data_IF_325376041294
#
_entry.id   IF_325376041294
#
_cell.length_a   1.000
_cell.length_b   1.000
_cell.length_c   1.000
_cell.angle_alpha   90.00
_cell.angle_beta   90.00
_cell.angle_gamma   90.00
#
_symmetry.space_group_name_H-M   'P 1'
#
loop_
_entity.id
_entity.type
_entity.pdbx_description
1 polymer ?
#
# COMPACT_ATOMS: atom_id res chain seq x y z
N UNK A 1 14.53 -11.53 -19.16
CA UNK A 1 12.74 -11.72 -18.82
C UNK A 1 12.54 -12.08 -17.16
N UNK A 2 11.71 -11.17 -16.72
CA UNK A 2 10.93 -11.39 -15.12
C UNK A 2 10.26 -11.79 -14.88
N UNK A 3 9.41 -12.34 -15.43
CA UNK A 3 8.32 -13.13 -15.07
C UNK A 3 8.66 -14.97 -14.80
N UNK A 4 8.55 -15.23 -13.82
CA UNK A 4 8.43 -16.82 -13.23
C UNK A 4 7.25 -17.28 -13.55
N UNK A 5 6.93 -17.91 -14.82
CA UNK A 5 5.49 -19.12 -14.65
C UNK A 5 4.93 -20.08 -13.58
N UNK A 6 4.16 -20.37 -13.29
CA UNK A 6 3.83 -21.26 -12.13
C UNK A 6 3.75 -22.43 -13.19
N UNK A 7 4.03 -24.17 -12.75
CA UNK A 7 3.88 -24.88 -13.60
C UNK A 7 2.44 -25.62 -13.78
N UNK A 8 2.19 -26.45 -15.43
CA UNK A 8 1.13 -26.34 -15.23
C UNK A 8 0.82 -27.81 -14.63
N UNK A 9 -0.54 -28.09 -13.64
CA UNK A 9 -0.62 -29.14 -12.60
C UNK A 9 -0.97 -30.34 -13.17
N UNK A 10 -0.68 -30.67 -14.54
CA UNK A 10 -0.30 -31.48 -15.42
C UNK A 10 0.68 -32.41 -14.98
N UNK A 11 1.88 -31.07 -14.62
CA UNK A 11 3.34 -32.06 -14.21
C UNK A 11 3.18 -32.53 -12.72
N UNK A 12 2.33 -32.26 -11.50
CA UNK A 12 2.27 -32.64 -10.33
C UNK A 12 1.52 -33.83 -10.37
N UNK A 13 2.41 -35.00 -10.29
CA UNK A 13 1.60 -36.30 -10.08
C UNK A 13 0.83 -37.06 -9.02
N UNK A 14 -0.12 -37.62 -8.84
CA UNK A 14 -0.89 -38.22 -8.30
C UNK A 14 0.39 -39.18 -6.33
N UNK A 15 1.87 -39.25 -6.99
CA UNK A 15 2.30 -39.45 -6.07
C UNK A 15 2.82 -38.36 -5.48
N UNK A 16 2.88 -36.95 -5.76
CA UNK A 16 3.76 -35.74 -5.45
C UNK A 16 2.53 -35.66 -4.09
N UNK A 17 1.79 -35.37 -4.69
CA UNK A 17 0.59 -35.21 -3.77
C UNK A 17 0.38 -36.02 -2.68
N UNK A 18 0.03 -37.30 -3.20
CA UNK A 18 0.01 -38.08 -1.90
C UNK A 18 1.11 -37.95 -0.88
N UNK A 19 2.40 -37.52 -1.18
CA UNK A 19 3.36 -37.83 -0.75
C UNK A 19 3.46 -36.68 0.31
N UNK A 20 2.70 -35.41 0.02
CA UNK A 20 2.87 -34.28 0.20
C UNK A 20 1.52 -34.09 1.61
N UNK A 21 0.05 -35.08 1.19
CA UNK A 21 -0.49 -35.35 2.24
C UNK A 21 -0.40 -36.34 3.31
N UNK A 22 0.44 -37.16 3.04
CA UNK A 22 1.23 -37.95 4.15
C UNK A 22 2.04 -37.02 4.92
N UNK A 23 2.89 -36.13 4.64
CA UNK A 23 4.14 -34.99 5.72
C UNK A 23 3.15 -34.20 6.21
N UNK A 24 2.29 -33.17 5.64
CA UNK A 24 1.80 -32.67 6.69
C UNK A 24 -0.05 -32.09 6.11
N UNK A 25 -0.77 -31.69 6.84
CA UNK A 25 -2.14 -31.45 6.89
C UNK A 25 -2.29 -29.86 6.36
N UNK A 26 -0.98 -29.03 6.29
CA UNK A 26 -1.12 -27.68 6.21
C UNK A 26 -0.10 -27.58 4.98
N UNK A 27 -0.87 -27.05 3.69
CA UNK A 27 -0.22 -26.51 2.88
C UNK A 27 0.47 -25.33 2.47
N UNK A 28 1.42 -24.63 2.02
CA UNK A 28 1.94 -23.34 1.97
C UNK A 28 1.93 -23.14 0.32
N UNK A 29 1.14 -22.06 -0.49
CA UNK A 29 1.03 -22.05 -1.72
C UNK A 29 1.92 -20.31 -1.52
N UNK A 30 3.17 -20.23 -2.43
CA UNK A 30 3.62 -18.95 -2.80
C UNK A 30 3.44 -18.68 -3.74
N UNK A 31 3.22 -17.35 -3.84
CA UNK A 31 2.85 -16.49 -5.06
C UNK A 31 4.18 -15.32 -5.56
N UNK A 32 4.10 -15.24 -6.90
CA UNK A 32 5.29 -14.44 -6.43
C UNK A 32 5.27 -13.66 -8.23
N UNK A 33 5.78 -12.24 -7.85
CA UNK A 33 5.73 -10.98 -8.86
C UNK A 33 7.22 -10.36 -8.81
N UNK A 34 7.89 -10.71 -9.79
CA UNK A 34 8.98 -10.17 -9.95
C UNK A 34 8.87 -8.73 -10.48
N UNK A 35 9.62 -7.83 -10.12
CA UNK A 35 9.66 -6.31 -10.29
C UNK A 35 10.95 -5.63 -10.04
N UNK A 36 11.31 -4.76 -10.82
CA UNK A 36 12.74 -4.42 -10.74
C UNK A 36 12.91 -3.07 -11.61
N UNK A 37 14.34 -2.27 -11.08
CA UNK A 37 14.46 -1.13 -12.06
C UNK A 37 14.28 -1.53 -13.56
N UNK A 38 13.71 -0.54 -14.32
CA UNK A 38 14.13 -0.08 -15.47
C UNK A 38 13.39 -1.19 -16.35
N UNK A 39 12.49 -2.00 -15.32
CA UNK A 39 11.49 -3.09 -15.86
C UNK A 39 10.01 -3.01 -15.72
N UNK A 40 9.16 -2.21 -16.07
CA UNK A 40 7.97 -1.79 -15.93
C UNK A 40 7.31 -3.09 -15.93
N UNK A 41 6.20 -3.45 -14.91
CA UNK A 41 5.10 -4.89 -15.13
C UNK A 41 4.15 -4.10 -15.52
N UNK A 42 3.67 -5.33 -16.82
CA UNK A 42 2.97 -5.45 -17.86
C UNK A 42 1.71 -5.62 -17.25
N UNK A 43 0.86 -4.42 -18.44
CA UNK A 43 -0.29 -4.18 -17.75
C UNK A 43 -1.25 -4.97 -18.93
N UNK A 44 -0.29 -6.22 -19.39
CA UNK A 44 -1.08 -6.81 -20.62
C UNK A 44 -0.18 -8.09 -20.79
N UNK A 45 -0.01 -8.99 -20.03
CA UNK A 45 1.13 -9.98 -20.38
C UNK A 45 0.79 -10.99 -21.71
N UNK A 46 -0.56 -11.02 -22.34
CA UNK A 46 -0.10 -11.71 -23.36
C UNK A 46 0.81 -10.69 -24.23
N UNK A 47 1.13 -9.61 -24.11
CA UNK A 47 2.14 -8.53 -25.24
C UNK A 47 3.45 -8.80 -25.06
N UNK A 48 3.78 -9.83 -23.38
CA UNK A 48 4.94 -9.93 -23.33
C UNK A 48 5.57 -10.92 -23.85
N UNK A 49 7.37 -11.12 -24.54
CA UNK A 49 7.97 -12.13 -24.45
C UNK A 49 8.37 -12.81 -23.55
N UNK A 50 8.13 -14.15 -23.19
CA UNK A 50 8.56 -15.36 -22.50
C UNK A 50 9.94 -15.47 -22.85
N UNK A 51 11.14 -15.84 -22.35
CA UNK A 51 11.98 -16.84 -22.72
C UNK A 51 12.08 -18.03 -22.08
N UNK A 52 10.82 -18.48 -21.54
CA UNK A 52 11.01 -19.89 -20.66
C UNK A 52 9.87 -20.79 -21.18
N UNK A 53 9.70 -21.81 -20.29
CA UNK A 53 8.56 -22.95 -20.77
C UNK A 53 7.36 -22.71 -21.32
N UNK A 54 6.94 -21.08 -21.31
CA UNK A 54 5.78 -20.73 -21.00
C UNK A 54 5.47 -21.37 -22.37
N UNK A 55 6.33 -21.03 -23.55
CA UNK A 55 5.88 -21.44 -25.17
C UNK A 55 5.12 -22.47 -25.25
N UNK A 56 4.79 -23.31 -24.37
CA UNK A 56 3.85 -24.60 -24.29
C UNK A 56 2.23 -24.52 -24.18
N UNK A 57 2.18 -23.25 -23.08
CA UNK A 57 0.61 -23.23 -22.50
C UNK A 57 0.92 -21.42 -22.51
N UNK A 58 -0.51 -20.96 -22.38
CA UNK A 58 -1.23 -19.95 -22.19
C UNK A 58 -1.12 -19.69 -20.65
N UNK A 59 -0.58 -18.55 -20.03
CA UNK A 59 -0.56 -18.49 -18.94
C UNK A 59 -1.45 -16.82 -18.72
N UNK A 60 -1.30 -16.26 -19.60
CA UNK A 60 -2.34 -14.72 -19.01
C UNK A 60 -3.54 -15.21 -20.81
N UNK A 61 -4.57 -14.65 -20.41
CA UNK A 61 -5.33 -13.82 -21.61
C UNK A 61 -4.91 -12.94 -22.21
N UNK A 62 -5.41 -12.16 -23.36
CA UNK A 62 -5.12 -10.94 -23.81
C UNK A 62 -5.62 -9.89 -23.11
N UNK A 63 -5.06 -9.47 -22.41
CA UNK A 63 -5.62 -7.80 -21.17
C UNK A 63 -5.47 -8.49 -19.88
N UNK A 64 -4.70 -9.29 -19.77
CA UNK A 64 -4.77 -9.39 -18.45
C UNK A 64 -3.66 -8.73 -17.86
N UNK A 65 -3.21 -8.41 -16.88
CA UNK A 65 -2.02 -7.68 -16.41
C UNK A 65 -1.51 -8.65 -15.25
N UNK A 66 -0.27 -8.53 -14.91
CA UNK A 66 0.61 -9.23 -14.11
C UNK A 66 0.32 -9.37 -12.95
N UNK A 67 -0.08 -8.09 -12.44
CA UNK A 67 -0.68 -8.39 -10.81
C UNK A 67 -1.98 -8.91 -10.77
N UNK A 68 -2.40 -10.23 -11.11
CA UNK A 68 -3.67 -10.72 -11.09
C UNK A 68 -3.25 -12.32 -11.06
N UNK A 69 -3.75 -13.28 -10.54
CA UNK A 69 -3.57 -14.92 -10.54
C UNK A 69 -3.52 -14.98 -12.17
N UNK A 70 -2.30 -15.80 -12.58
CA UNK A 70 -2.43 -16.15 -14.01
C UNK A 70 -3.43 -17.78 -14.00
N UNK A 71 -3.43 -18.45 -14.86
CA UNK A 71 -4.33 -19.64 -15.04
C UNK A 71 -3.70 -20.51 -14.21
N UNK A 72 -2.48 -21.08 -15.31
CA UNK A 72 -1.70 -22.01 -14.12
C UNK A 72 -1.81 -21.73 -12.14
N UNK A 73 -1.92 -20.48 -11.85
CA UNK A 73 -1.74 -20.52 -10.41
C UNK A 73 -3.38 -20.55 -9.90
N UNK A 74 -4.46 -20.17 -10.18
CA UNK A 74 -5.90 -20.63 -10.09
C UNK A 74 -5.74 -22.28 -10.52
N UNK A 75 -5.41 -23.04 -11.33
CA UNK A 75 -5.22 -24.34 -11.78
C UNK A 75 -4.94 -24.92 -10.27
N UNK A 76 -3.69 -24.43 -9.80
CA UNK A 76 -2.19 -24.95 -9.03
C UNK A 76 -3.23 -24.43 -7.73
N UNK A 77 -4.04 -23.38 -6.98
CA UNK A 77 -5.20 -23.41 -5.81
C UNK A 77 -6.15 -24.06 -5.92
N UNK A 78 -6.91 -23.90 -7.23
CA UNK A 78 -7.63 -25.27 -6.94
C UNK A 78 -7.23 -26.98 -6.73
N UNK A 79 -5.95 -27.26 -7.18
CA UNK A 79 -5.68 -28.55 -6.91
C UNK A 79 -5.52 -28.84 -5.11
N UNK A 80 -5.15 -27.18 -4.99
CA UNK A 80 -4.09 -27.47 -2.95
C UNK A 80 -5.33 -27.47 -2.50
N UNK A 81 -6.23 -26.90 -3.49
CA UNK A 81 -7.35 -26.77 -2.00
C UNK A 81 -8.19 -27.73 -2.22
N UNK A 82 -8.07 -28.43 -2.99
CA UNK A 82 -8.87 -29.59 -3.05
C UNK A 82 -8.50 -31.18 -2.21
N UNK A 83 -6.89 -31.15 -1.59
CA UNK A 83 -6.10 -31.98 -1.43
C UNK A 83 -6.46 -31.77 -0.02
N UNK A 84 -5.80 -30.19 0.43
CA UNK A 84 -5.73 -29.66 1.80
C UNK A 84 -6.66 -29.13 2.30
N UNK A 85 -7.10 -29.29 3.68
CA UNK A 85 -8.21 -28.37 4.45
C UNK A 85 -7.39 -27.01 5.21
N UNK A 86 -5.89 -26.62 5.30
CA UNK A 86 -5.46 -25.60 5.61
C UNK A 86 -4.73 -25.42 4.82
N UNK A 87 -4.82 -24.29 4.53
CA UNK A 87 -3.81 -23.63 3.08
C UNK A 87 -3.24 -21.98 3.73
N UNK A 88 -2.00 -21.81 3.55
CA UNK A 88 -1.68 -20.61 3.99
C UNK A 88 -1.01 -19.73 2.70
N UNK A 89 -1.38 -18.77 2.48
CA UNK A 89 -0.80 -18.13 1.39
C UNK A 89 0.38 -17.67 1.65
N UNK A 90 1.20 -17.20 0.68
CA UNK A 90 2.33 -16.27 0.88
C UNK A 90 2.51 -15.20 -0.95
N UNK A 91 1.99 -14.09 -0.68
CA UNK A 91 2.74 -13.48 -1.30
C UNK A 91 3.87 -12.88 -1.63
N UNK A 92 4.70 -13.30 -2.25
CA UNK A 92 6.31 -12.58 -2.70
C UNK A 92 6.36 -11.79 -3.53
N UNK A 93 5.87 -10.60 -3.59
CA UNK A 93 6.15 -9.55 -4.49
C UNK A 93 6.30 -7.94 -3.41
N UNK A 94 6.65 -6.59 -3.68
CA UNK A 94 6.72 -5.58 -3.81
C UNK A 94 5.43 -4.73 -4.26
N UNK A 95 5.00 -4.85 -5.15
CA UNK A 95 3.70 -4.36 -5.66
C UNK A 95 2.60 -5.01 -4.77
N UNK A 96 1.33 -4.44 -4.92
CA UNK A 96 0.07 -4.48 -4.32
C UNK A 96 -0.15 -5.33 -5.51
N UNK A 97 -0.94 -6.83 -5.43
CA UNK A 97 -1.68 -7.62 -6.45
C UNK A 97 -3.35 -7.46 -5.62
N UNK A 98 -4.28 -7.63 -6.91
CA UNK A 98 -5.55 -8.16 -6.68
C UNK A 98 -5.33 -9.87 -5.63
N UNK A 99 -5.87 -9.88 -4.60
CA UNK A 99 -6.01 -10.80 -3.56
C UNK A 99 -6.84 -11.44 -3.36
N UNK A 100 -8.24 -10.71 -4.07
CA UNK A 100 -9.19 -11.16 -4.29
C UNK A 100 -9.91 -12.44 -3.97
N UNK A 101 -9.11 -13.22 -4.40
CA UNK A 101 -9.24 -14.73 -4.63
C UNK A 101 -8.81 -15.49 -3.39
N UNK A 102 -8.90 -14.87 -2.24
CA UNK A 102 -8.20 -15.13 -0.94
C UNK A 102 -10.07 -15.64 -0.41
N UNK A 103 -10.89 -15.04 -0.81
CA UNK A 103 -11.77 -15.56 -0.26
C UNK A 103 -12.81 -16.63 -1.11
N UNK A 104 -12.16 -17.16 -2.07
CA UNK A 104 -13.03 -17.69 -2.96
C UNK A 104 -12.81 -19.52 -2.18
N UNK A 105 -11.45 -19.07 -1.66
CA UNK A 105 -11.43 -20.79 -1.31
C UNK A 105 -11.04 -20.63 0.75
N UNK A 106 -12.18 -21.18 1.02
CA UNK A 106 -12.30 -21.65 2.39
C UNK A 106 -11.28 -22.48 3.16
N UNK A 107 -10.77 -22.95 2.35
CA UNK A 107 -9.30 -23.93 2.80
C UNK A 107 -8.25 -22.83 3.14
N UNK A 108 -8.29 -21.67 2.46
CA UNK A 108 -6.93 -20.72 3.30
C UNK A 108 -7.42 -19.78 4.10
N UNK A 109 -7.10 -20.10 5.34
CA UNK A 109 -6.76 -19.94 6.47
C UNK A 109 -5.80 -19.12 7.25
N UNK A 110 -4.36 -18.45 6.11
CA UNK A 110 -3.90 -17.29 6.73
C UNK A 110 -3.44 -16.59 5.31
N UNK A 111 -3.32 -15.26 4.77
CA UNK A 111 -2.21 -14.92 3.72
C UNK A 111 -1.01 -14.34 4.68
N UNK A 112 0.19 -14.06 3.72
CA UNK A 112 1.48 -13.56 4.29
C UNK A 112 1.68 -12.33 3.06
N UNK A 113 1.36 -11.18 3.60
CA UNK A 113 2.16 -10.34 2.30
C UNK A 113 3.74 -10.43 2.61
N UNK A 114 4.90 -10.81 2.03
CA UNK A 114 6.13 -10.70 2.09
C UNK A 114 7.17 -10.02 1.08
N UNK A 115 7.07 -9.17 1.03
CA UNK A 115 8.37 -7.92 0.04
C UNK A 115 9.40 -8.76 0.41
N UNK A 116 10.12 -7.98 -0.81
CA UNK A 116 11.65 -8.72 -1.04
C UNK A 116 12.56 -8.77 0.56
N UNK A 117 12.64 -10.25 0.87
CA UNK A 117 13.38 -10.74 2.04
C UNK A 117 15.33 -10.39 2.25
N UNK A 118 15.60 -10.63 1.06
CA UNK A 118 16.73 -10.35 0.80
C UNK A 118 17.48 -12.01 1.02
N UNK A 119 18.75 -12.12 1.43
CA UNK A 119 19.72 -13.26 1.29
C UNK A 119 19.03 -14.20 2.32
N UNK A 120 18.57 -13.80 4.11
CA UNK A 120 18.25 -13.94 4.84
C UNK A 120 16.78 -13.88 5.36
N UNK A 121 16.14 -12.94 4.79
CA UNK A 121 14.53 -12.77 5.59
C UNK A 121 13.51 -14.04 5.44
N UNK A 122 13.50 -14.87 4.66
CA UNK A 122 12.79 -16.29 4.69
C UNK A 122 12.59 -16.92 6.06
N UNK A 123 13.99 -16.84 6.85
CA UNK A 123 14.34 -17.63 8.20
C UNK A 123 12.96 -16.80 8.66
N UNK A 124 12.84 -15.95 9.15
CA UNK A 124 11.16 -14.91 9.64
C UNK A 124 10.35 -14.92 9.72
N UNK A 125 9.91 -15.40 8.27
CA UNK A 125 8.92 -15.98 7.46
C UNK A 125 8.46 -17.31 7.53
N UNK A 126 9.53 -18.68 8.28
CA UNK A 126 9.20 -19.94 8.82
C UNK A 126 9.23 -19.25 10.25
N UNK A 127 9.75 -18.58 10.73
CA UNK A 127 8.96 -18.43 12.57
C UNK A 127 7.80 -17.90 12.61
N UNK A 128 7.63 -17.06 11.53
CA UNK A 128 5.90 -16.54 11.63
C UNK A 128 4.92 -17.57 11.02
N UNK A 129 4.96 -18.96 10.43
CA UNK A 129 4.50 -19.84 10.18
C UNK A 129 4.16 -20.62 10.91
N UNK A 130 5.16 -20.98 11.57
CA UNK A 130 5.40 -21.95 13.11
C UNK A 130 4.91 -21.18 14.31
N UNK A 131 4.29 -19.83 14.49
CA UNK A 131 4.12 -19.01 15.75
C UNK A 131 5.34 -19.11 16.56
N UNK A 132 6.10 -18.38 16.36
CA UNK A 132 7.46 -18.63 16.69
C UNK A 132 7.68 -16.97 17.54
N UNK A 133 7.25 -16.36 16.15
CA UNK A 133 7.47 -15.10 16.17
C UNK A 133 5.92 -14.40 15.56
N UNK A 134 5.44 -13.73 16.42
CA UNK A 134 4.23 -13.05 16.38
C UNK A 134 4.35 -11.66 15.06
N UNK A 135 3.65 -12.07 14.11
CA UNK A 135 3.69 -10.98 13.34
C UNK A 135 3.27 -9.10 13.47
N UNK A 136 3.74 -8.19 13.30
CA UNK A 136 3.73 -6.64 13.75
C UNK A 136 3.75 -5.45 12.31
N UNK A 137 3.39 -6.81 10.89
CA UNK A 137 3.73 -5.64 9.89
C UNK A 137 2.58 -5.08 9.34
N UNK A 138 2.37 -3.96 9.37
CA UNK A 138 1.38 -3.38 8.62
C UNK A 138 1.41 -2.86 7.08
N UNK A 139 0.40 -3.14 5.94
CA UNK A 139 0.21 -2.85 4.74
C UNK A 139 1.01 -1.26 4.34
N UNK A 140 1.95 -1.02 4.21
CA UNK A 140 2.46 0.19 3.34
C UNK A 140 1.97 0.34 1.94
N UNK A 141 0.64 0.04 1.64
CA UNK A 141 -0.23 0.04 0.35
C UNK A 141 -1.71 0.03 0.74
N UNK A 142 -2.75 0.59 -0.09
CA UNK A 142 -3.57 -0.19 -0.29
C UNK A 142 -4.01 -1.45 -1.25
N UNK A 143 -4.53 -2.79 -0.85
CA UNK A 143 -4.74 -3.47 -1.81
C UNK A 143 -6.40 -3.51 -2.56
N UNK A 144 -6.54 -3.45 -3.04
CA UNK A 144 -7.91 -3.09 -3.90
C UNK A 144 -7.97 -4.73 -4.56
N UNK A 145 -9.93 -4.89 -4.65
CA UNK A 145 -10.02 -6.16 -5.34
C UNK A 145 -9.87 -5.93 -7.24
N UNK A 146 -9.87 -4.79 -7.98
CA UNK A 146 -9.65 -4.62 -9.14
C UNK A 146 -8.58 -3.18 -9.51
N UNK A 147 -7.26 -3.36 -9.84
CA UNK A 147 -6.01 -2.28 -10.10
C UNK A 147 -6.78 -1.22 -11.46
N UNK A 148 -7.54 -2.67 -12.14
CA UNK A 148 -7.18 -1.79 -13.51
C UNK A 148 -8.91 -0.82 -13.60
N UNK A 149 -9.28 -0.48 -12.46
CA UNK A 149 -10.60 0.52 -11.98
C UNK A 149 -9.84 1.65 -11.08
N UNK A 150 -8.48 1.68 -10.64
CA UNK A 150 -7.57 2.36 -9.94
C UNK A 150 -6.70 3.94 -11.33
N UNK A 151 -6.86 5.32 -10.42
CA UNK A 151 -6.42 6.10 -11.44
C UNK A 151 -4.90 6.13 -11.58
N UNK A 152 -4.31 5.68 -10.67
CA UNK A 152 -2.61 5.07 -11.02
C UNK A 152 -2.39 4.37 -12.24
N UNK A 153 -3.22 2.89 -11.97
CA UNK A 153 -3.12 2.19 -13.56
C UNK A 153 -3.52 2.88 -15.00
N UNK A 154 -4.95 3.63 -14.77
CA UNK A 154 -5.00 4.17 -15.99
C UNK A 154 -4.12 5.67 -16.42
N UNK A 155 -3.31 5.95 -15.42
CA UNK A 155 -2.14 7.05 -15.46
C UNK A 155 -0.55 6.61 -16.04
N UNK A 156 -0.45 4.91 -16.02
CA UNK A 156 0.72 4.23 -15.67
C UNK A 156 0.97 3.96 -17.57
N UNK A 157 1.95 4.44 -17.78
CA UNK A 157 2.87 4.01 -19.62
C UNK A 157 3.21 5.46 -20.29
N UNK A 158 3.76 5.08 -21.25
CA UNK A 158 4.55 6.05 -21.81
C UNK A 158 3.53 6.80 -22.79
N UNK A 159 3.02 7.74 -22.53
CA UNK A 159 2.19 8.53 -23.51
C UNK A 159 3.32 9.32 -23.87
N UNK A 160 3.04 9.77 -25.16
CA UNK A 160 3.24 10.02 -26.38
C UNK A 160 2.60 11.53 -26.89
N UNK A 161 3.00 12.43 -26.78
CA UNK A 161 1.98 13.91 -28.19
C UNK A 161 1.85 13.37 -29.29
N UNK A 162 1.16 13.74 -30.19
CA UNK A 162 1.27 12.96 -31.66
C UNK A 162 2.28 14.01 -32.41
N UNK A 163 3.20 15.20 -32.09
CA UNK A 163 4.45 15.61 -32.67
C UNK A 163 5.52 15.34 -31.44
N UNK A 164 5.84 14.09 -30.84
CA UNK A 164 6.81 13.49 -30.19
C UNK A 164 8.02 13.51 -31.19
N UNK A 165 7.28 12.67 -32.32
CA UNK A 165 8.96 12.43 -33.08
C UNK A 165 9.76 13.91 -33.49
N UNK A 166 9.54 14.89 -33.44
CA UNK A 166 9.81 15.95 -33.72
C UNK A 166 11.00 15.99 -32.84
N UNK A 167 10.89 15.59 -31.59
CA UNK A 167 11.72 15.67 -30.31
C UNK A 167 12.64 14.28 -30.05
N UNK A 168 12.54 13.73 -31.06
CA UNK A 168 13.64 12.45 -30.94
C UNK A 168 15.22 13.09 -30.68
N UNK A 169 15.53 11.97 -30.36
CA UNK A 169 17.24 12.22 -29.99
C UNK A 169 17.45 11.02 -30.11
N UNK A 170 19.36 10.90 -30.13
CA UNK A 170 19.74 9.61 -30.11
C UNK A 170 20.76 9.18 -28.76
N UNK A 171 20.63 8.64 -28.01
CA UNK A 171 20.74 8.05 -27.14
C UNK A 171 21.51 6.43 -27.05
N UNK A 172 22.43 6.15 -25.98
CA UNK A 172 23.22 5.26 -26.11
C UNK A 172 22.91 4.34 -25.19
N UNK A 173 22.22 3.16 -25.97
CA UNK A 173 21.68 1.86 -25.08
C UNK A 173 22.75 1.46 -23.96
N UNK A 174 22.20 1.45 -22.40
CA UNK A 174 23.25 1.41 -22.07
C UNK A 174 23.97 -0.10 -21.32
N UNK A 175 23.09 -1.19 -22.08
CA UNK A 175 23.31 -2.60 -22.18
C UNK A 175 24.19 -3.10 -23.45
N UNK A 176 23.90 -2.34 -24.28
CA UNK A 176 24.63 -2.47 -25.57
C UNK A 176 25.76 -1.73 -25.84
N UNK A 177 25.43 -0.21 -25.65
CA UNK A 177 26.28 0.77 -26.28
C UNK A 177 26.13 1.51 -27.51
N UNK A 178 25.05 0.61 -28.25
CA UNK A 178 24.86 1.05 -29.14
C UNK A 178 24.05 2.07 -29.45
N UNK A 179 23.76 3.37 -30.55
CA UNK A 179 22.92 4.16 -30.31
C UNK A 179 21.53 3.50 -31.27
N UNK A 180 20.60 4.27 -30.29
CA UNK A 180 19.17 4.16 -30.64
C UNK A 180 17.98 5.25 -30.49
N UNK A 181 17.32 5.53 -30.91
CA UNK A 181 16.39 7.04 -31.45
C UNK A 181 15.96 6.48 -30.45
N UNK A 182 15.55 7.85 -29.59
CA UNK A 182 14.74 7.74 -28.56
C UNK A 182 13.82 8.93 -28.19
N UNK A 183 12.39 8.64 -28.55
CA UNK A 183 11.35 9.39 -28.57
C UNK A 183 10.94 9.57 -26.81
N UNK A 184 10.83 11.43 -26.27
CA UNK A 184 10.31 11.70 -25.54
C UNK A 184 8.77 11.07 -25.17
N UNK A 185 8.51 10.46 -24.19
CA UNK A 185 7.45 10.40 -23.63
C UNK A 185 7.19 11.29 -21.78
N UNK A 186 5.86 11.03 -21.62
CA UNK A 186 5.43 11.81 -20.73
C UNK A 186 4.54 10.71 -19.58
N UNK A 187 4.26 11.38 -18.40
CA UNK A 187 3.55 10.80 -17.70
C UNK A 187 2.69 11.76 -17.21
N UNK A 188 1.25 11.84 -16.92
CA UNK A 188 0.17 12.57 -16.52
C UNK A 188 -0.20 12.45 -15.05
N UNK A 189 0.26 12.87 -14.28
CA UNK A 189 0.19 12.68 -12.39
C UNK A 189 -1.42 13.61 -12.41
N UNK A 190 -2.69 13.55 -13.06
CA UNK A 190 -3.69 13.46 -12.83
C UNK A 190 -4.59 13.56 -11.26
N UNK A 191 -4.37 12.66 -10.39
CA UNK A 191 -4.46 12.39 -9.22
C UNK A 191 -4.27 13.69 -7.99
N UNK A 192 -3.08 14.29 -8.34
CA UNK A 192 -2.70 15.15 -7.57
C UNK A 192 -2.07 14.70 -5.97
N UNK A 193 -3.13 14.98 -5.01
CA UNK A 193 -2.65 14.93 -3.39
C UNK A 193 -3.38 13.40 -2.99
N UNK A 194 -4.48 12.67 -4.26
CA UNK A 194 -4.81 12.28 -4.31
C UNK A 194 -4.08 10.46 -4.76
N UNK A 195 -3.54 10.72 -4.03
CA UNK A 195 -2.15 8.85 -4.11
C UNK A 195 -2.65 7.91 -3.25
N UNK A 196 -2.70 6.89 -3.30
CA UNK A 196 -2.78 5.42 -2.73
C UNK A 196 -4.14 5.57 -1.30
N UNK A 197 -3.77 5.45 -0.44
CA UNK A 197 -5.09 5.13 0.47
C UNK A 197 -5.92 6.87 0.70
N UNK A 198 -5.23 8.08 0.43
CA UNK A 198 -5.65 9.13 0.61
C UNK A 198 -6.53 9.20 -0.96
N UNK A 199 -6.89 8.72 -1.78
CA UNK A 199 -7.73 8.97 -3.02
C UNK A 199 -8.73 7.72 -2.78
N UNK A 200 -8.73 6.51 -2.04
CA UNK A 200 -9.79 5.67 -1.59
C UNK A 200 -10.76 6.46 -0.31
N UNK A 201 -10.25 6.58 0.58
CA UNK A 201 -10.79 7.31 2.12
C UNK A 201 -11.69 8.48 1.27
N UNK A 202 -11.03 8.98 0.76
CA UNK A 202 -11.72 10.88 0.22
C UNK A 202 -13.02 10.02 -0.85
N UNK A 203 -12.60 9.12 -1.42
CA UNK A 203 -13.69 8.81 -2.60
C UNK A 203 -14.60 8.03 -1.52
N UNK A 204 -14.61 7.54 -0.74
CA UNK A 204 -15.64 6.72 -0.16
C UNK A 204 -16.23 7.81 0.81
N UNK A 205 -16.02 8.64 0.97
CA UNK A 205 -16.71 9.38 1.48
C UNK A 205 -17.15 10.13 0.82
N UNK A 206 -16.28 11.27 -0.33
CA UNK A 206 -17.52 11.57 -1.35
C UNK A 206 -18.62 10.82 -1.96
N UNK A 207 -18.59 9.49 -1.56
CA UNK A 207 -19.87 8.52 -2.39
C UNK A 207 -19.40 8.36 -3.37
N UNK A 208 -18.25 8.49 -4.10
CA UNK A 208 -18.06 7.61 -5.12
C UNK A 208 -17.60 6.60 -5.41
N UNK A 209 -16.87 5.70 -4.54
CA UNK A 209 -16.89 4.48 -4.39
C UNK A 209 -17.60 3.69 -4.00
N UNK A 210 -18.02 2.61 -3.51
CA UNK A 210 -18.07 1.49 -2.31
C UNK A 210 -16.78 1.32 -1.72
N UNK A 211 -16.73 1.49 -0.67
CA UNK A 211 -15.45 0.69 0.02
C UNK A 211 -14.81 -0.40 0.00
N UNK A 212 -15.70 -1.26 0.73
CA UNK A 212 -15.80 -2.18 1.19
C UNK A 212 -15.50 -3.52 -0.37
N UNK A 213 -16.21 -3.22 -1.51
CA UNK A 213 -16.28 -3.31 -2.73
C UNK A 213 -14.92 -3.25 -3.58
N UNK A 214 -14.19 -1.64 -3.60
CA UNK A 214 -13.11 -1.63 -3.97
C UNK A 214 -11.91 -2.03 -3.20
N UNK A 215 -11.77 -1.94 -1.85
CA UNK A 215 -10.81 -1.87 -1.51
C UNK A 215 -10.70 -3.35 -0.47
N UNK A 216 -9.52 -4.14 -0.41
CA UNK A 216 -9.53 -5.34 0.31
C UNK A 216 -8.86 -5.39 1.47
N UNK A 217 -8.05 -4.78 1.25
CA UNK A 217 -6.88 -4.55 2.63
C UNK A 217 -6.78 -2.99 2.66
N UNK A 218 -6.69 -2.70 3.80
CA UNK A 218 -6.44 -0.83 3.70
C UNK A 218 -4.72 -0.37 4.12
N UNK A 219 -4.27 0.74 3.45
CA UNK A 219 -3.04 1.17 3.86
C UNK A 219 -2.87 1.18 5.58
N UNK A 220 -1.78 0.37 6.04
CA UNK A 220 -1.59 0.38 7.50
C UNK A 220 -2.55 -1.21 8.27
N UNK A 221 -3.04 -2.05 7.36
CA UNK A 221 -3.71 -3.05 7.75
C UNK A 221 -2.80 -3.95 7.99
N UNK A 222 -3.17 -4.94 9.36
CA UNK A 222 -2.28 -5.77 9.51
C UNK A 222 -2.55 -7.11 10.80
N UNK A 223 -2.43 -7.93 10.33
CA UNK A 223 -3.23 -9.16 12.03
C UNK A 223 -2.16 -9.19 12.71
N UNK A 224 -2.25 -9.72 13.65
CA UNK A 224 -1.37 -10.37 15.44
C UNK A 224 -2.05 -11.45 15.72
N UNK A 225 -1.34 -12.10 16.42
CA UNK A 225 -1.65 -14.21 17.28
C UNK A 225 -2.15 -13.50 18.45
N UNK A 226 -2.35 -11.66 18.61
CA UNK A 226 -2.64 -11.44 20.37
C UNK A 226 -3.62 -10.31 19.87
N UNK A 227 -4.30 -10.05 20.68
CA UNK A 227 -4.99 -8.52 20.50
C UNK A 227 -4.48 -7.59 21.28
N UNK A 228 -4.79 -6.48 20.78
CA UNK A 228 -4.41 -5.06 20.90
C UNK A 228 -5.77 -4.21 21.49
N UNK A 229 -5.27 -3.45 22.79
CA UNK A 229 -6.23 -2.26 22.49
C UNK A 229 -5.58 -1.14 22.80
N UNK A 230 -5.88 0.29 21.98
CA UNK A 230 -5.49 1.46 22.19
C UNK A 230 -6.48 2.16 22.99
N UNK A 231 -6.11 3.77 23.62
CA UNK A 231 -6.80 4.13 24.40
C UNK A 231 -6.17 5.16 23.69
N UNK A 232 -7.00 6.19 23.66
CA UNK A 232 -6.35 7.57 23.14
C UNK A 232 -6.25 8.49 24.60
N UNK A 233 -5.48 9.48 24.91
CA UNK A 233 -5.76 10.03 25.79
C UNK A 233 -6.53 11.55 25.65
N UNK A 234 -6.30 12.87 26.18
CA UNK A 234 -6.65 14.23 26.20
C UNK A 234 -5.66 14.65 25.39
N UNK A 235 -6.23 15.19 24.02
CA UNK A 235 -5.25 15.86 23.11
C UNK A 235 -5.11 17.14 23.40
N UNK A 236 -3.85 18.07 23.33
CA UNK A 236 -3.94 19.15 24.08
C UNK A 236 -3.01 20.02 22.78
N UNK A 237 -3.06 21.55 22.40
CA UNK A 237 -2.53 21.67 22.13
C UNK A 237 -2.15 23.35 22.61
N UNK A 238 -0.42 23.71 22.55
CA UNK A 238 0.48 24.34 23.59
C UNK A 238 1.62 24.72 22.46
N UNK A 239 1.48 25.89 21.81
CA UNK A 239 2.99 26.58 21.44
C UNK A 239 3.36 25.93 19.63
N UNK A 240 1.70 25.87 19.01
CA UNK A 240 1.43 25.01 18.03
C UNK A 240 2.17 23.68 18.03
N UNK A 241 1.70 23.11 18.88
CA UNK A 241 2.16 21.95 19.15
C UNK A 241 1.05 20.64 19.45
N UNK A 242 0.38 19.81 18.98
CA UNK A 242 -0.52 18.66 18.85
C UNK A 242 0.01 17.81 20.03
N UNK A 243 -0.41 17.72 21.01
CA UNK A 243 0.36 16.06 21.76
C UNK A 243 -0.99 15.46 22.45
N UNK A 244 -0.72 14.18 23.03
CA UNK A 244 -0.90 13.37 23.43
C UNK A 244 -0.79 11.70 23.76
N UNK A 245 -1.16 11.22 25.01
CA UNK A 245 -0.73 9.62 24.85
C UNK A 245 -1.52 8.86 24.27
N UNK A 246 -0.73 7.41 23.82
CA UNK A 246 -2.06 6.41 23.84
C UNK A 246 -1.77 5.23 24.43
N UNK A 247 -2.21 4.80 25.24
CA UNK A 247 -2.08 3.79 26.02
C UNK A 247 -2.00 2.58 25.32
N UNK A 248 -1.04 1.44 25.05
CA UNK A 248 -1.20 0.34 24.19
C UNK A 248 -1.22 -0.77 24.97
N UNK A 249 -2.23 -1.90 24.79
CA UNK A 249 -2.58 -2.74 26.22
C UNK A 249 -2.31 -4.30 25.26
N UNK A 250 -1.95 -5.17 25.63
CA UNK A 250 -1.55 -6.46 24.93
C UNK A 250 -2.50 -7.55 25.88
N UNK A 251 -4.19 -7.48 25.22
CA UNK A 251 -5.49 -8.28 26.03
C UNK A 251 -5.62 -9.50 25.84
N UNK A 252 -4.08 -10.30 24.94
CA UNK A 252 -4.83 -11.36 24.23
C UNK A 252 -3.53 -12.19 24.72
N UNK A 253 -3.20 -13.41 24.08
CA UNK A 253 -2.20 -14.31 25.33
C UNK A 253 -1.20 -14.72 24.36
N UNK A 254 -0.69 -14.36 23.61
CA UNK A 254 0.53 -14.38 22.60
C UNK A 254 1.34 -12.88 23.10
N UNK A 255 3.24 -12.90 23.27
CA UNK A 255 3.34 -11.86 23.08
C UNK A 255 3.31 -10.95 21.98
N UNK A 256 3.37 -9.88 21.65
CA UNK A 256 3.63 -9.04 20.35
C UNK A 256 3.81 -7.67 20.44
N UNK A 257 3.69 -6.88 19.36
CA UNK A 257 3.82 -5.87 19.05
C UNK A 257 2.43 -5.13 18.32
N UNK A 258 2.39 -3.78 18.51
CA UNK A 258 1.15 -2.83 18.04
C UNK A 258 2.01 -1.68 17.30
N UNK A 259 0.96 -1.34 16.36
CA UNK A 259 1.28 0.12 15.98
C UNK A 259 0.49 0.86 15.91
N UNK A 260 0.92 1.97 16.54
CA UNK A 260 -0.57 3.17 16.75
C UNK A 260 -0.15 4.03 15.49
N UNK A 261 -1.31 4.00 14.67
CA UNK A 261 -1.47 4.81 13.73
C UNK A 261 -2.03 6.33 13.82
N UNK A 262 -1.32 7.58 13.46
CA UNK A 262 -2.41 8.87 13.44
C UNK A 262 -2.58 9.73 12.56
N UNK A 263 -4.14 9.67 12.18
CA UNK A 263 -4.29 10.41 11.51
C UNK A 263 -5.43 11.88 11.20
N UNK A 264 -5.05 12.84 10.64
CA UNK A 264 -6.26 14.25 11.01
C UNK A 264 -7.31 13.98 9.52
N UNK A 265 -8.05 14.33 9.58
CA UNK A 265 -8.82 14.56 8.90
C UNK A 265 -9.76 16.56 9.08
N UNK A 266 -8.79 17.32 8.21
CA UNK A 266 -8.79 18.78 7.99
C UNK A 266 -10.78 19.44 7.26
N UNK A 267 -10.33 20.26 7.87
CA UNK A 267 -12.23 20.79 7.48
C UNK A 267 -11.66 21.25 5.88
N UNK A 268 -13.20 20.55 4.88
CA UNK A 268 -12.95 20.48 3.83
C UNK A 268 -14.20 21.55 3.56
N UNK A 269 -14.13 22.54 2.42
CA UNK A 269 -14.79 23.11 1.61
C UNK A 269 -15.25 22.92 0.16
N UNK A 270 -16.13 22.61 -0.88
CA UNK A 270 -16.37 22.75 -1.84
C UNK A 270 -15.80 23.50 -2.39
N UNK A 271 -14.62 23.79 -3.59
CA UNK A 271 -14.28 24.55 -4.32
C UNK A 271 -13.26 25.21 -3.72
N UNK A 272 -12.78 25.01 -1.92
CA UNK A 272 -11.39 25.34 -1.68
C UNK A 272 -10.31 24.87 -2.00
N UNK A 273 -9.10 24.55 -1.11
CA UNK A 273 -7.98 23.80 -0.94
C UNK A 273 -8.44 22.56 -0.77
N UNK A 274 -7.72 21.40 -2.08
CA UNK A 274 -8.23 20.15 -1.95
C UNK A 274 -7.28 19.45 -1.03
N UNK A 275 -8.25 18.87 0.03
CA UNK A 275 -7.42 18.00 0.87
C UNK A 275 -8.22 16.68 1.03
N UNK A 276 -7.24 15.81 1.28
CA UNK A 276 -7.73 14.29 1.54
C UNK A 276 -8.52 14.19 2.94
N UNK A 277 -9.35 13.39 3.07
CA UNK A 277 -10.41 13.28 4.22
C UNK A 277 -9.56 12.38 5.18
N UNK A 278 -8.23 11.66 5.01
CA UNK A 278 -7.63 10.90 5.97
C UNK A 278 -5.92 10.93 5.70
N UNK A 279 -5.22 11.51 6.71
CA UNK A 279 -4.15 11.70 6.52
C UNK A 279 -3.23 11.23 7.18
N UNK A 280 -2.00 10.20 7.36
CA UNK A 280 -1.45 9.89 8.26
C UNK A 280 -0.38 11.14 9.01
N UNK A 281 -0.10 11.08 9.93
CA UNK A 281 0.39 12.67 10.55
C UNK A 281 1.53 12.08 11.38
N UNK A 282 1.37 10.87 12.06
CA UNK A 282 2.62 10.22 12.98
C UNK A 282 2.43 8.94 13.12
N UNK A 283 3.03 8.14 13.48
CA UNK A 283 3.02 6.30 13.76
C UNK A 283 4.04 6.06 14.87
N UNK A 284 3.66 5.47 15.48
CA UNK A 284 4.94 4.26 16.45
C UNK A 284 4.59 2.91 16.57
N UNK A 285 5.43 2.77 16.69
CA UNK A 285 5.06 0.78 17.11
C UNK A 285 5.72 0.90 18.62
N UNK A 286 4.87 -0.09 19.38
CA UNK A 286 5.57 -0.99 21.26
C UNK A 286 6.96 -1.49 20.98
N UNK A 287 7.11 -1.30 21.75
CA UNK A 287 7.87 -2.62 22.45
C UNK A 287 7.13 -4.22 22.37
N UNK A 288 8.15 -5.37 22.85
CA UNK A 288 7.02 -6.46 22.41
C UNK A 288 6.45 -6.10 24.12
N UNK A 289 4.92 -6.47 24.26
CA UNK A 289 3.70 -6.39 25.31
C UNK A 289 3.84 -8.11 25.35
N UNK A 290 3.88 -8.59 26.43
CA UNK A 290 3.63 -9.84 27.11
C UNK A 290 1.96 -9.84 27.42
N UNK A 291 1.47 -10.81 27.40
CA UNK A 291 -0.27 -10.66 28.06
C UNK A 291 -0.64 -10.31 29.27
N UNK A 292 -0.99 -8.92 29.38
CA UNK A 292 -1.19 -7.84 30.16
C UNK A 292 -0.55 -6.97 30.75
N UNK A 293 0.63 -6.75 29.71
CA UNK A 293 1.67 -5.58 29.95
C UNK A 293 1.00 -4.58 28.46
N UNK A 294 1.44 -3.25 29.16
CA UNK A 294 0.95 -2.01 29.05
C UNK A 294 1.93 -0.70 28.23
N UNK A 295 1.96 -0.08 27.25
CA UNK A 295 3.31 0.49 27.08
C UNK A 295 2.21 1.32 26.95
N UNK A 296 2.86 3.25 27.07
CA UNK A 296 2.43 4.47 26.57
C UNK A 296 3.32 4.99 25.63
N UNK A 297 2.64 5.38 24.49
CA UNK A 297 3.30 6.23 23.60
C UNK A 297 3.04 8.07 23.60
N UNK A 298 3.88 8.33 23.43
CA UNK A 298 3.57 9.63 23.34
C UNK A 298 3.65 10.49 22.26
N UNK A 299 2.67 10.89 21.35
CA UNK A 299 2.50 11.28 20.45
C UNK A 299 2.25 12.99 20.43
N UNK A 300 2.99 13.04 19.33
CA UNK A 300 3.52 15.05 19.22
C UNK A 300 3.84 15.51 17.64
N UNK A 301 2.95 16.47 17.59
CA UNK A 301 3.49 16.98 15.89
C UNK A 301 3.08 18.39 16.12
N UNK A 302 3.63 19.07 14.76
CA UNK A 302 3.18 19.93 14.87
C UNK A 302 1.89 20.51 14.08
N UNK A 303 1.32 21.85 14.38
CA UNK A 303 -0.09 22.10 13.78
C UNK A 303 0.02 22.30 12.56
N UNK A 304 1.67 22.93 12.17
CA UNK A 304 2.29 23.44 10.85
C UNK A 304 2.05 21.94 9.20
N UNK A 305 2.61 20.93 10.35
CA UNK A 305 2.50 19.59 9.57
C UNK A 305 0.52 18.95 8.56
N UNK A 306 -0.33 20.10 9.57
CA UNK A 306 -1.18 19.43 9.05
C UNK A 306 -2.12 20.61 7.94
N UNK A 307 -0.96 21.62 7.40
CA UNK A 307 -1.17 22.76 6.12
C UNK A 307 -1.42 22.16 4.92
N UNK A 308 -2.12 22.51 3.97
CA UNK A 308 -2.60 22.05 2.91
C UNK A 308 -1.83 22.81 1.67
N UNK A 309 -1.07 22.38 0.62
CA UNK A 309 -0.98 23.50 -0.23
C UNK A 309 -2.11 23.95 -1.07
N UNK A 310 -2.36 25.21 -0.95
CA UNK A 310 -3.11 25.91 -1.91
C UNK A 310 -3.00 26.29 -3.31
N UNK A 311 -2.66 25.38 -4.46
CA UNK A 311 -2.68 25.51 -5.93
C UNK A 311 -2.93 26.68 -6.46
N UNK A 312 -4.09 27.08 -6.07
CA UNK A 312 -4.93 28.42 -7.57
C UNK A 312 -5.18 29.27 -6.38
N UNK A 313 -4.75 29.49 -4.86
CA UNK A 313 -5.26 30.42 -4.44
C UNK A 313 -3.82 31.42 -3.90
N UNK A 314 -3.23 30.77 -2.78
CA UNK A 314 -1.85 31.14 -2.22
C UNK A 314 -0.87 31.10 -3.17
N UNK A 315 -0.64 29.84 -3.69
CA UNK A 315 0.44 29.12 -4.32
C UNK A 315 1.57 28.56 -3.30
N UNK A 316 0.81 28.44 -1.68
CA UNK A 316 1.84 27.64 -0.68
C UNK A 316 1.10 27.16 0.20
N UNK A 317 1.41 26.39 1.38
CA UNK A 317 1.09 25.70 2.24
C UNK A 317 0.32 26.66 2.96
N UNK A 318 -1.29 26.33 3.47
CA UNK A 318 -2.14 27.21 4.30
C UNK A 318 -2.61 26.06 5.46
N UNK A 319 -2.76 26.59 6.18
CA UNK A 319 -3.33 25.76 7.84
C UNK A 319 -4.86 26.56 7.62
N UNK A 320 -6.05 26.25 6.84
CA UNK A 320 -7.04 26.68 7.78
C UNK A 320 -8.08 26.64 8.79
N UNK A 321 -8.23 27.96 8.96
CA UNK A 321 -9.06 28.08 10.11
C UNK A 321 -10.14 26.91 10.14
N UNK A 322 -10.62 26.20 11.30
CA UNK A 322 -11.27 25.45 11.03
C UNK A 322 -11.11 23.87 12.29
N UNK A 323 -11.96 23.22 12.53
CA UNK A 323 -11.96 21.85 13.08
C UNK A 323 -11.04 20.43 12.35
N UNK A 324 -10.37 20.37 12.98
CA UNK A 324 -9.58 19.41 12.72
C UNK A 324 -9.92 17.93 13.32
N UNK A 325 -10.42 16.67 13.16
CA UNK A 325 -10.55 15.47 13.43
C UNK A 325 -8.54 14.89 13.83
N UNK A 326 -8.41 14.80 14.91
CA UNK A 326 -7.35 13.99 15.38
C UNK A 326 -7.96 12.49 15.90
N UNK A 327 -7.37 11.33 15.19
CA UNK A 327 -7.80 10.12 15.41
C UNK A 327 -7.02 9.03 15.34
N UNK A 328 -6.83 8.28 16.40
CA UNK A 328 -6.35 7.02 15.98
C UNK A 328 -6.73 6.05 15.64
N UNK A 329 -5.72 5.26 14.55
CA UNK A 329 -6.47 4.12 13.55
C UNK A 329 -5.85 2.40 13.98
N UNK A 330 -6.65 1.69 13.33
CA UNK A 330 -6.15 0.75 13.91
C UNK A 330 -5.56 -0.04 11.61
N UNK A 331 -5.95 1.06 10.91
CA UNK A 331 -5.19 1.14 9.50
C UNK A 331 -6.06 2.91 8.60
N UNK A 332 -6.12 2.84 7.77
CA UNK A 332 -6.50 4.03 7.03
C UNK A 332 -7.84 4.44 6.98
N UNK A 333 -8.68 3.58 7.43
CA UNK A 333 -10.38 3.24 7.34
C UNK A 333 -10.53 3.07 8.71
N UNK A 334 -10.25 2.33 9.61
CA UNK A 334 -10.76 2.10 10.67
C UNK A 334 -10.40 2.53 11.86
N UNK A 335 -11.22 3.95 12.40
CA UNK A 335 -10.89 4.39 13.63
C UNK A 335 -11.27 3.57 14.83
N UNK A 336 -10.19 4.22 15.97
CA UNK A 336 -10.14 3.63 17.41
C UNK A 336 -11.21 4.91 17.91
N UNK A 337 -10.57 5.75 18.25
CA UNK A 337 -11.08 7.31 18.74
C UNK A 337 -10.57 8.13 18.05
N UNK A 338 -11.65 9.12 18.29
CA UNK A 338 -10.76 10.74 17.57
C UNK A 338 -11.26 11.73 18.42
N UNK A 339 -10.70 12.88 18.34
CA UNK A 339 -11.08 14.38 19.25
C UNK A 339 -10.78 15.62 18.11
N UNK A 340 -10.89 16.46 18.51
CA UNK A 340 -11.14 17.75 17.59
C UNK A 340 -10.07 18.39 17.88
N UNK A 341 -9.34 19.25 17.03
CA UNK A 341 -8.83 20.15 17.54
C UNK A 341 -9.10 21.43 16.69
N UNK A 342 -9.53 22.80 17.00
CA UNK A 342 -9.99 24.13 16.69
C UNK A 342 -8.91 24.67 16.21
N UNK A 343 -8.68 24.78 14.94
CA UNK A 343 -7.67 25.82 14.39
C UNK A 343 -8.59 27.59 14.48
N UNK A 344 -7.71 28.24 15.54
CA UNK A 344 -8.70 29.90 15.29
C UNK A 344 -8.19 30.51 14.50
N UNK A 345 -7.29 30.71 13.66
CA UNK A 345 -6.94 31.47 12.37
C UNK A 345 -6.35 30.77 11.80
N UNK A 346 -6.46 31.52 10.30
CA UNK A 346 -5.85 30.62 9.16
C UNK A 346 -4.49 31.24 8.94
N UNK A 347 -3.28 30.19 8.96
CA UNK A 347 -1.83 30.59 8.95
C UNK A 347 -1.25 29.86 7.69
N UNK A 348 -0.90 31.24 6.54
CA UNK A 348 -0.50 31.51 5.38
C UNK A 348 0.87 31.15 5.23
N UNK A 349 1.95 30.06 4.59
CA UNK A 349 3.34 29.51 5.07
C UNK A 349 3.71 30.22 3.93
N UNK A 350 4.14 31.71 3.59
CA UNK A 350 4.55 32.34 2.36
C UNK A 350 6.52 32.26 2.60
N UNK A 351 7.09 33.15 1.37
CA UNK A 351 7.96 33.77 1.56
C UNK A 351 8.77 34.21 2.76
N UNK A 352 7.80 35.38 3.50
CA UNK A 352 7.43 35.84 5.02
C UNK A 352 7.69 34.65 6.03
N UNK A 353 6.96 33.85 5.64
CA UNK A 353 6.74 32.83 6.71
C UNK A 353 6.47 31.55 6.81
N UNK A 354 7.97 30.91 6.21
CA UNK A 354 7.89 29.39 5.81
C UNK A 354 7.38 28.73 7.21
N UNK A 355 6.94 27.46 6.99
CA UNK A 355 6.96 26.32 7.93
C UNK A 355 8.13 26.17 8.49
N UNK A 356 8.35 25.71 9.78
CA UNK A 356 9.45 25.58 10.92
C UNK A 356 10.69 24.56 10.24
N UNK A 357 9.92 23.58 9.02
CA UNK A 357 10.67 22.52 8.66
C UNK A 357 10.73 22.67 7.21
N UNK A 358 10.62 24.10 6.39
CA UNK A 358 11.01 24.50 5.49
C UNK A 358 12.34 25.23 5.40
N UNK A 359 13.84 25.16 4.82
CA UNK A 359 14.93 25.72 4.89
C UNK A 359 14.32 27.25 3.16
N UNK A 360 13.42 27.20 2.58
CA UNK A 360 12.73 27.78 1.63
C UNK A 360 11.46 27.36 1.26
N UNK A 361 10.84 28.42 1.82
CA UNK A 361 9.32 28.70 1.62
C UNK A 361 8.79 27.76 0.02
N UNK A 362 7.95 26.86 0.37
CA UNK A 362 7.41 26.07 -0.79
C UNK A 362 6.50 26.75 -1.20
N UNK A 363 6.87 27.75 -2.43
CA UNK A 363 5.54 28.65 -3.10
C UNK A 363 5.94 28.41 -4.37
N UNK A 364 4.72 28.80 -5.56
CA UNK A 364 4.96 28.46 -6.43
C UNK A 364 6.13 29.14 -7.44
N UNK A 365 7.21 28.36 -8.14
CA UNK A 365 8.20 29.08 -8.68
C UNK A 365 8.40 29.14 -10.50
N UNK A 366 7.06 28.60 -10.69
CA UNK A 366 6.84 28.90 -12.49
C UNK A 366 5.65 30.03 -12.37
N UNK A 367 6.04 30.99 -12.72
CA UNK A 367 4.81 31.53 -13.85
C UNK A 367 4.45 30.89 -14.82
N UNK A 368 3.38 30.81 -14.87
CA UNK A 368 2.63 30.41 -16.73
C UNK A 368 2.84 31.81 -17.48
N UNK A 369 3.02 31.32 -18.73
CA UNK A 369 3.99 32.33 -19.59
C UNK A 369 2.31 32.16 -20.14
#
# INVERSE_FOLDING_TARGET
DWTLPEVPVAQYSDEMIENAKEFSDTAMVVITRVGGEGADLPTDVSKVTYTDNSENYKDFEAGEHYLQLSQTEKDMLDLVCANFDNVVVVYNGANTMELGFLNDYKQIKGAIWCPGTGQSGFESLGAVVAGTVNPSGKTSDTFVYDLTATPTYNNFGNFLYDNMDEFAATSKNFGTGEEEATIPSFVNYVEGIYVGYRFYETAAVEGLIDYDKTVQFPFGYGLSYTDFEQKMGDVTVADGKVSFDVTVTNNGTAAGKDVVEVYYNPPYTNGGIEKASANLIDFAKTDVLQPGESQTINVSFSEEDMASYDTYGNGCYVLEAGDYEISINSDSHNTIASQTVSVADTVVYDENNARSTDDVAATNQFAYA
#
